data_IF_178050426712
#
_entry.id   IF_178050426712
#
_cell.length_a   1.000
_cell.length_b   1.000
_cell.length_c   1.000
_cell.angle_alpha   90.00
_cell.angle_beta   90.00
_cell.angle_gamma   90.00
#
_symmetry.space_group_name_H-M   'P 1'
#
loop_
_entity.id
_entity.type
_entity.pdbx_description
1 polymer ?
#
# COMPACT_ATOMS: atom_id res chain seq x y z
N UNK A 1 -17.06 -19.30 25.52
CA UNK A 1 -16.06 -18.94 24.47
C UNK A 1 -16.77 -18.62 23.19
N UNK A 2 -17.30 -17.44 23.08
CA UNK A 2 -17.32 -16.58 22.11
C UNK A 2 -16.38 -15.72 21.08
N UNK A 3 -16.43 -17.11 19.87
CA UNK A 3 -15.35 -16.93 18.94
C UNK A 3 -16.37 -15.58 18.20
N UNK A 4 -15.88 -14.80 18.94
CA UNK A 4 -15.82 -13.39 17.32
C UNK A 4 -14.80 -13.27 16.34
N UNK A 5 -15.91 -13.76 15.62
CA UNK A 5 -15.08 -13.77 14.01
C UNK A 5 -14.60 -12.60 14.08
N UNK A 6 -13.40 -11.73 14.01
CA UNK A 6 -12.92 -10.36 14.09
C UNK A 6 -12.63 -10.72 12.67
N UNK A 7 -13.52 -9.45 12.02
CA UNK A 7 -13.83 -9.03 10.41
C UNK A 7 -12.42 -8.55 10.61
N UNK A 8 -11.40 -9.13 9.74
CA UNK A 8 -9.99 -8.72 9.72
C UNK A 8 -9.99 -7.95 8.56
N UNK A 9 -10.04 -6.45 8.72
CA UNK A 9 -10.18 -5.62 8.01
C UNK A 9 -8.67 -5.57 6.97
N UNK A 10 -8.28 -5.50 5.64
CA UNK A 10 -6.85 -5.81 5.08
C UNK A 10 -6.63 -4.96 4.29
N UNK A 11 -5.52 -3.67 4.96
CA UNK A 11 -4.79 -2.58 4.10
C UNK A 11 -3.19 -2.85 3.74
N UNK A 12 -2.95 -2.62 2.67
CA UNK A 12 -1.47 -2.84 2.27
C UNK A 12 -0.85 -1.29 1.97
N UNK A 13 0.95 -1.27 2.73
CA UNK A 13 1.19 0.13 2.72
C UNK A 13 2.44 -0.52 1.85
N UNK A 14 2.58 1.02 1.26
CA UNK A 14 3.59 1.17 -0.07
C UNK A 14 3.69 2.72 -0.18
N UNK A 15 5.55 2.49 -0.10
CA UNK A 15 6.07 3.68 -0.23
C UNK A 15 7.52 2.94 -1.55
N UNK A 16 8.13 3.78 -1.75
CA UNK A 16 9.13 4.65 -2.51
C UNK A 16 10.12 5.18 -2.42
N UNK A 17 11.30 5.32 -2.28
CA UNK A 17 11.92 6.65 -2.56
C UNK A 17 11.57 7.09 -3.63
N UNK A 18 11.51 8.68 -4.05
CA UNK A 18 11.01 9.46 -4.92
C UNK A 18 12.17 9.87 -5.69
N UNK A 19 12.95 10.14 -4.52
CA UNK A 19 14.26 11.49 -4.33
C UNK A 19 15.31 10.83 -4.94
N UNK A 20 15.47 9.71 -4.93
CA UNK A 20 16.85 8.51 -5.25
C UNK A 20 16.41 8.65 -6.96
N UNK A 21 15.63 9.02 -7.20
CA UNK A 21 15.60 8.92 -9.19
C UNK A 21 15.41 9.85 -10.09
N UNK A 22 14.53 11.37 -9.29
CA UNK A 22 14.13 12.31 -9.89
C UNK A 22 14.96 13.71 -9.37
N UNK A 23 15.88 14.47 -10.60
CA UNK A 23 16.44 15.49 -10.32
C UNK A 23 15.66 16.25 -9.50
N UNK A 24 15.98 17.24 -8.26
CA UNK A 24 15.35 18.44 -7.76
C UNK A 24 15.09 19.19 -8.92
N UNK A 25 13.61 19.90 -8.61
CA UNK A 25 13.42 20.84 -9.26
C UNK A 25 12.60 20.53 -10.73
N UNK A 26 13.14 19.01 -10.98
CA UNK A 26 12.05 18.31 -12.18
C UNK A 26 10.20 18.09 -11.82
N UNK A 27 9.89 18.39 -12.98
CA UNK A 27 8.23 18.42 -13.38
C UNK A 27 7.62 17.26 -13.56
N UNK A 28 6.55 16.68 -12.64
CA UNK A 28 6.78 15.21 -12.85
C UNK A 28 5.26 15.29 -13.86
N UNK A 29 5.16 14.41 -14.73
CA UNK A 29 4.67 14.78 -15.73
C UNK A 29 3.31 13.22 -15.85
N UNK A 30 4.08 12.08 -15.63
CA UNK A 30 3.38 11.10 -15.78
C UNK A 30 3.16 10.19 -14.45
N UNK A 31 2.99 9.40 -13.39
CA UNK A 31 3.05 8.66 -12.90
C UNK A 31 2.17 7.29 -13.19
N UNK A 32 2.76 6.19 -13.13
CA UNK A 32 2.45 5.05 -13.45
C UNK A 32 2.27 3.81 -11.88
N UNK A 33 1.57 3.43 -11.12
CA UNK A 33 1.59 2.66 -9.91
C UNK A 33 0.85 1.17 -10.74
N UNK A 34 2.03 0.28 -10.95
CA UNK A 34 1.70 -1.16 -11.77
C UNK A 34 1.42 -2.17 -9.97
N UNK A 35 0.58 -2.98 -10.13
CA UNK A 35 0.52 -4.02 -9.08
C UNK A 35 0.49 -5.48 -9.68
N UNK A 36 0.70 -6.64 -9.12
CA UNK A 36 0.59 -7.55 -9.51
C UNK A 36 -0.79 -8.27 -8.24
N UNK A 37 -2.14 -8.40 -8.69
CA UNK A 37 -2.75 -9.54 -7.63
C UNK A 37 -2.46 -11.16 -8.08
N UNK A 38 -1.81 -11.50 -6.82
CA UNK A 38 -1.65 -13.08 -7.16
C UNK A 38 -3.15 -14.10 -6.90
N UNK A 39 -3.92 -13.37 -5.86
CA UNK A 39 -5.17 -14.37 -5.50
C UNK A 39 -6.20 -13.54 -5.07
N UNK A 40 -7.33 -14.32 -5.87
CA UNK A 40 -8.39 -13.52 -5.18
C UNK A 40 -9.42 -14.83 -5.04
N UNK A 41 -10.72 -14.80 -4.39
CA UNK A 41 -12.08 -15.63 -4.31
C UNK A 41 -13.23 -14.99 -4.54
N UNK A 42 -13.15 -13.45 -4.15
CA UNK A 42 -14.24 -12.75 -4.67
C UNK A 42 -14.03 -11.81 -6.02
N UNK A 43 -15.09 -11.54 -6.02
CA UNK A 43 -15.53 -10.39 -7.93
C UNK A 43 -14.68 -9.48 -7.64
N UNK A 44 -15.30 -8.69 -9.12
CA UNK A 44 -14.66 -7.20 -9.07
C UNK A 44 -15.19 -6.62 -7.46
N UNK A 45 -14.19 -5.42 -7.32
CA UNK A 45 -14.17 -4.68 -6.70
C UNK A 45 -13.33 -3.20 -6.63
N UNK A 46 -13.82 -2.10 -6.57
CA UNK A 46 -12.58 -1.19 -6.55
C UNK A 46 -11.53 -1.11 -5.70
N UNK A 47 -10.26 -1.26 -5.25
CA UNK A 47 -8.82 -0.89 -4.47
C UNK A 47 -9.11 0.70 -5.05
N UNK A 48 -8.67 1.01 -3.69
CA UNK A 48 -8.55 2.65 -3.59
C UNK A 48 -6.99 2.65 -3.07
N UNK A 49 -6.31 3.80 -3.69
CA UNK A 49 -5.45 4.19 -3.43
C UNK A 49 -5.13 5.53 -2.58
N UNK A 50 -4.95 5.25 -1.11
CA UNK A 50 -4.79 7.03 -0.72
C UNK A 50 -3.29 7.10 0.07
N UNK A 51 -2.89 8.94 -0.24
CA UNK A 51 -2.01 8.93 0.41
C UNK A 51 -1.28 8.73 2.23
N UNK A 52 -0.49 8.13 2.24
CA UNK A 52 -0.25 7.89 4.43
C UNK A 52 0.21 9.44 4.24
N UNK A 53 -0.30 9.93 6.13
CA UNK A 53 0.15 10.91 6.27
C UNK A 53 0.88 11.11 7.41
N UNK A 54 0.90 9.71 7.59
CA UNK A 54 2.23 9.59 8.92
C UNK A 54 3.23 8.48 8.79
N UNK A 55 4.44 8.56 9.65
CA UNK A 55 5.15 7.78 9.27
C UNK A 55 5.04 5.97 9.86
N UNK A 56 5.53 5.12 9.12
CA UNK A 56 5.32 3.93 9.55
C UNK A 56 6.09 2.99 9.04
N UNK A 57 6.82 1.95 9.25
CA UNK A 57 8.02 1.26 9.30
C UNK A 57 7.53 -0.79 8.64
N UNK A 58 7.76 -0.82 7.86
CA UNK A 58 8.47 -2.63 7.50
C UNK A 58 8.98 -3.02 8.10
N UNK A 59 8.70 -3.40 9.30
CA UNK A 59 9.61 -4.55 10.73
C UNK A 59 9.91 -5.66 9.52
N UNK A 60 10.43 -6.42 10.75
CA UNK A 60 11.33 -8.22 10.10
C UNK A 60 9.78 -9.37 10.49
N UNK A 61 8.61 -8.43 10.66
CA UNK A 61 8.15 -9.98 9.98
C UNK A 61 7.40 -10.46 8.82
N UNK A 62 7.32 -11.85 8.82
CA UNK A 62 7.33 -12.34 7.33
C UNK A 62 6.52 -13.55 7.55
N UNK A 63 5.01 -13.48 6.67
CA UNK A 63 4.37 -14.55 6.61
C UNK A 63 4.46 -15.10 5.88
N UNK A 64 5.05 -16.74 5.97
CA UNK A 64 4.99 -17.54 5.01
C UNK A 64 4.04 -18.13 4.44
N UNK A 65 3.77 -18.68 3.37
CA UNK A 65 2.72 -18.88 2.59
C UNK A 65 1.27 -18.18 2.52
N UNK A 66 0.09 -18.94 3.18
CA UNK A 66 -0.82 -18.10 2.93
C UNK A 66 -1.23 -16.21 4.08
N UNK A 67 -0.61 -15.50 3.38
CA UNK A 67 -0.37 -13.88 4.32
C UNK A 67 -1.94 -13.91 4.55
N UNK A 68 -2.98 -14.66 4.42
CA UNK A 68 -4.09 -14.24 5.11
C UNK A 68 -5.03 -15.18 6.13
N UNK A 69 -4.12 -16.21 6.30
CA UNK A 69 -4.35 -17.81 7.20
C UNK A 69 -4.47 -17.04 8.84
N UNK A 70 -5.53 -18.10 9.29
CA UNK A 70 -5.29 -18.21 10.76
C UNK A 70 -4.06 -18.24 11.62
N UNK A 71 -3.22 -18.42 11.26
CA UNK A 71 -1.73 -18.19 11.94
C UNK A 71 -1.09 -17.42 11.67
N UNK A 72 -1.54 -16.01 12.16
CA UNK A 72 -0.38 -15.16 12.23
C UNK A 72 1.13 -14.92 12.88
N UNK A 73 1.97 -14.86 12.39
CA UNK A 73 3.45 -14.16 13.29
C UNK A 73 3.22 -12.91 13.55
N UNK A 74 3.82 -13.04 14.96
CA UNK A 74 3.33 -12.05 15.52
C UNK A 74 4.16 -10.56 15.26
N UNK A 75 3.96 -9.56 15.26
CA UNK A 75 4.64 -8.25 14.93
C UNK A 75 6.28 -8.20 16.15
N UNK A 76 7.00 -7.68 14.90
CA UNK A 76 8.45 -7.59 15.99
C UNK A 76 8.16 -5.89 15.90
N UNK A 77 9.17 -5.11 16.67
CA UNK A 77 9.80 -3.86 16.79
C UNK A 77 9.38 -3.65 14.98
N UNK A 78 8.93 -2.10 15.41
CA UNK A 78 8.61 -1.22 14.09
C UNK A 78 7.95 -1.98 13.24
N UNK A 79 7.04 -2.97 13.21
CA UNK A 79 6.35 -3.44 12.52
C UNK A 79 4.74 -2.79 11.82
N UNK A 80 4.35 -2.20 10.71
CA UNK A 80 3.11 -1.38 11.22
C UNK A 80 2.37 -3.14 11.25
N UNK A 81 0.92 -2.11 12.26
CA UNK A 81 -0.08 -3.12 12.42
C UNK A 81 -1.26 -2.14 12.60
N UNK A 82 -2.49 -2.40 12.78
CA UNK A 82 -3.54 -2.24 12.61
C UNK A 82 -3.70 -0.90 13.33
N UNK A 83 -2.99 -1.07 14.73
CA UNK A 83 -2.98 -0.15 16.19
C UNK A 83 -1.48 0.77 15.78
N UNK A 84 -0.74 0.33 15.66
CA UNK A 84 1.08 1.17 15.24
C UNK A 84 1.22 1.34 13.96
N UNK A 85 1.77 2.04 13.61
CA UNK A 85 2.65 2.54 13.09
C UNK A 85 3.92 2.06 13.05
N UNK A 86 4.64 2.24 14.25
CA UNK A 86 5.75 1.27 14.32
C UNK A 86 5.10 0.80 15.81
N UNK A 87 5.15 -0.70 15.61
CA UNK A 87 5.06 -1.56 16.58
C UNK A 87 5.89 -1.16 17.66
N UNK A 88 4.97 -1.11 19.10
CA UNK A 88 5.89 -0.77 20.02
C UNK A 88 6.93 0.34 20.31
N UNK A 89 6.30 2.19 19.57
CA UNK A 89 6.74 3.02 19.65
C UNK A 89 5.86 3.95 18.84
N UNK A 90 5.18 3.83 18.04
CA UNK A 90 3.97 4.96 17.62
C UNK A 90 2.97 4.34 17.58
N UNK A 91 1.68 5.13 17.78
CA UNK A 91 0.58 4.52 17.18
C UNK A 91 0.11 5.06 16.33
N UNK A 92 -0.61 4.74 15.28
CA UNK A 92 -1.80 5.53 14.30
C UNK A 92 -2.94 6.70 15.10
N UNK A 93 -3.32 7.27 14.76
CA UNK A 93 -4.36 8.31 15.18
C UNK A 93 -5.48 7.59 14.81
N UNK A 94 -5.38 7.02 14.19
CA UNK A 94 -7.01 6.26 13.47
C UNK A 94 -6.44 4.62 13.27
N UNK A 95 -6.87 3.53 14.06
CA UNK A 95 -6.88 2.14 13.98
C UNK A 95 -7.00 2.13 12.15
N UNK A 96 -5.63 1.41 11.85
CA UNK A 96 -6.41 0.71 10.27
C UNK A 96 -4.94 1.76 9.55
N UNK A 97 -4.59 3.00 9.98
CA UNK A 97 -3.32 3.93 9.33
C UNK A 97 -4.48 5.44 9.28
N UNK A 98 -3.30 6.10 8.80
CA UNK A 98 -3.67 7.46 8.59
C UNK A 98 -3.56 8.07 7.39
N UNK A 99 -4.69 8.47 6.59
CA UNK A 99 -4.74 8.64 5.46
C UNK A 99 -5.46 9.75 4.89
N UNK A 100 -5.54 10.66 3.59
CA UNK A 100 -5.98 11.79 3.09
C UNK A 100 -7.49 10.97 2.63
N UNK A 101 -8.54 11.55 3.08
CA UNK A 101 -9.84 10.70 2.41
C UNK A 101 -9.84 10.45 0.46
N UNK A 102 -9.28 11.84 0.18
CA UNK A 102 -9.51 11.48 -1.07
C UNK A 102 -8.45 10.47 -2.01
N UNK A 103 -8.80 9.65 -2.30
CA UNK A 103 -8.22 8.39 -3.19
C UNK A 103 -7.31 9.22 -4.24
N UNK A 104 -6.15 8.57 -4.67
CA UNK A 104 -4.53 9.43 -5.23
C UNK A 104 -5.41 8.54 -6.78
N UNK A 105 -5.75 7.41 -6.81
CA UNK A 105 -6.15 6.33 -7.91
C UNK A 105 -7.34 5.28 -6.89
N UNK A 106 -8.46 5.02 -7.83
CA UNK A 106 -9.28 3.90 -7.45
C UNK A 106 -9.06 3.16 -8.87
N UNK A 107 -9.00 1.68 -8.90
CA UNK A 107 -8.88 0.58 -9.73
C UNK A 107 -9.60 -0.64 -9.09
N UNK A 108 -10.95 -0.75 -10.64
CA UNK A 108 -11.33 -2.30 -10.59
C UNK A 108 -10.54 -3.38 -10.41
N UNK A 109 -10.55 -3.93 -9.38
CA UNK A 109 -9.78 -5.23 -9.46
C UNK A 109 -10.89 -6.76 -9.51
N UNK A 110 -10.64 -7.16 -10.63
CA UNK A 110 -11.47 -8.30 -10.79
C UNK A 110 -11.16 -9.90 -10.25
N UNK A 111 -10.03 -10.58 -11.35
CA UNK A 111 -9.22 -11.67 -11.12
C UNK A 111 -7.73 -11.43 -11.39
N UNK A 112 -7.40 -12.55 -10.88
CA UNK A 112 -6.14 -12.53 -10.87
C UNK A 112 -4.86 -12.41 -12.14
N UNK A 113 -4.15 -11.20 -11.96
CA UNK A 113 -3.07 -10.24 -12.95
C UNK A 113 -2.57 -8.86 -12.45
N UNK A 114 -2.41 -8.68 -13.69
CA UNK A 114 -1.25 -7.05 -13.38
C UNK A 114 -2.54 -5.70 -13.07
N UNK A 115 -2.67 -5.12 -12.80
CA UNK A 115 -2.98 -3.76 -12.59
C UNK A 115 -2.36 -2.26 -12.40
N UNK A 116 -2.77 -1.56 -13.85
CA UNK A 116 -1.60 -0.40 -13.49
C UNK A 116 -2.61 0.63 -13.47
N UNK A 117 -2.51 1.77 -12.72
CA UNK A 117 -3.15 2.60 -12.42
C UNK A 117 -2.07 4.49 -12.77
N UNK A 118 -2.68 5.44 -12.88
CA UNK A 118 -2.21 6.55 -13.96
C UNK A 118 -3.13 7.77 -13.51
N UNK A 119 -2.90 8.81 -12.34
CA UNK A 119 -4.00 9.87 -12.49
C UNK A 119 -3.12 10.81 -11.91
N UNK A 120 -4.08 12.13 -12.63
CA UNK A 120 -3.35 13.67 -12.33
C UNK A 120 -3.02 13.53 -10.51
N UNK A 121 -3.74 12.96 -9.56
CA UNK A 121 -3.66 13.13 -8.05
C UNK A 121 -2.54 12.15 -7.70
N UNK A 122 -1.88 10.98 -8.50
CA UNK A 122 -0.56 10.58 -8.56
C UNK A 122 0.23 11.28 -8.61
N UNK A 123 0.66 11.71 -10.06
CA UNK A 123 1.27 13.50 -10.41
C UNK A 123 1.50 14.33 -9.24
N UNK A 124 0.72 14.62 -8.52
CA UNK A 124 0.48 15.81 -7.86
C UNK A 124 1.67 14.99 -6.28
N UNK A 125 0.46 13.97 -6.19
CA UNK A 125 0.88 13.15 -4.82
C UNK A 125 2.90 13.44 -5.00
N UNK A 126 3.51 12.70 -6.04
CA UNK A 126 4.59 12.58 -6.03
C UNK A 126 5.20 13.86 -6.33
N UNK A 127 4.87 14.95 -7.16
CA UNK A 127 5.69 16.17 -6.89
C UNK A 127 6.00 16.67 -5.91
N UNK A 128 4.41 16.68 -4.87
CA UNK A 128 4.73 17.34 -3.37
C UNK A 128 6.22 16.46 -2.51
N UNK A 129 5.57 15.19 -2.81
CA UNK A 129 6.81 14.12 -2.09
C UNK A 129 8.89 14.42 -2.86
N UNK A 130 8.65 14.82 -4.00
CA UNK A 130 9.73 15.69 -4.33
C UNK A 130 10.04 17.31 -4.12
N UNK A 131 9.06 17.70 -3.50
CA UNK A 131 9.29 18.89 -2.92
C UNK A 131 10.10 19.01 -1.65
N UNK A 132 8.97 18.19 -1.11
CA UNK A 132 9.17 17.92 0.04
C UNK A 132 9.27 16.27 0.96
N UNK A 133 10.54 15.68 0.42
CA UNK A 133 10.99 14.18 0.51
C UNK A 133 10.45 13.75 2.45
N UNK A 134 10.43 14.53 3.39
CA UNK A 134 10.21 14.50 4.21
C UNK A 134 8.69 13.89 4.64
N UNK A 135 8.15 14.47 3.65
CA UNK A 135 6.57 14.44 3.75
C UNK A 135 5.96 12.99 3.05
N UNK A 136 7.30 11.70 2.49
CA UNK A 136 7.05 10.82 1.77
C UNK A 136 6.52 9.25 2.58
N UNK A 137 6.05 9.10 3.20
CA UNK A 137 4.77 8.27 3.79
C UNK A 137 4.55 7.01 3.09
N UNK A 138 4.48 7.21 1.71
CA UNK A 138 4.02 6.87 0.87
C UNK A 138 1.91 6.54 0.29
N UNK A 139 1.62 4.97 0.37
CA UNK A 139 0.64 5.09 -0.01
C UNK A 139 -0.48 3.73 0.89
N UNK A 140 -1.38 3.60 1.42
CA UNK A 140 -2.70 2.81 1.37
C UNK A 140 -3.16 2.23 0.58
N UNK A 141 -3.35 1.18 0.61
CA UNK A 141 -4.46 0.44 -0.19
C UNK A 141 -5.66 -0.04 -0.09
N UNK A 142 -6.59 0.49 0.09
CA UNK A 142 -7.57 -0.51 0.78
C UNK A 142 -9.10 -0.73 -0.18
N UNK A 143 -9.22 -2.08 0.17
CA UNK A 143 -10.45 -2.78 -1.04
C UNK A 143 -11.60 -2.43 -0.36
N UNK A 144 -12.95 -3.26 -0.83
CA UNK A 144 -14.34 -3.30 -0.12
C UNK A 144 -13.69 -4.22 1.19
N UNK A 145 -13.69 -3.55 2.01
CA UNK A 145 -13.56 -3.53 3.47
C UNK A 145 -15.18 -3.90 4.35
N UNK A 146 -16.28 -4.44 3.24
CA UNK A 146 -17.21 -4.95 4.07
C UNK A 146 -17.84 -6.27 3.68
N UNK A 147 -16.81 -7.17 3.09
CA UNK A 147 -16.86 -8.47 2.54
C UNK A 147 -15.23 -8.91 3.41
N UNK A 148 -15.51 -10.06 3.86
CA UNK A 148 -14.28 -11.05 4.88
C UNK A 148 -13.27 -11.34 4.18
N UNK A 149 -13.21 -11.07 2.84
CA UNK A 149 -12.21 -11.01 1.98
C UNK A 149 -10.88 -9.94 1.59
N UNK A 150 -9.76 -10.73 1.22
CA UNK A 150 -8.66 -9.74 0.25
C UNK A 150 -8.24 -10.28 -0.63
N UNK A 151 -8.13 -9.33 -1.62
CA UNK A 151 -7.09 -9.74 -2.98
C UNK A 151 -5.59 -9.80 -2.46
N UNK A 152 -4.83 -10.84 -2.59
CA UNK A 152 -3.64 -10.80 -2.24
C UNK A 152 -2.70 -10.37 -3.70
N UNK A 153 -2.02 -9.10 -3.32
CA UNK A 153 -0.97 -8.44 -4.05
C UNK A 153 0.22 -8.86 -3.76
N UNK A 154 1.11 -8.66 -4.83
CA UNK A 154 2.69 -9.56 -4.73
C UNK A 154 3.64 -8.05 -3.93
N UNK A 155 4.15 -8.66 -2.76
CA UNK A 155 4.96 -7.63 -1.93
C UNK A 155 6.28 -7.34 -3.02
N UNK A 156 7.14 -6.24 -2.48
CA UNK A 156 8.66 -6.15 -3.10
C UNK A 156 9.69 -7.46 -2.71
N UNK A 157 9.25 -7.61 -1.47
CA UNK A 157 9.61 -9.76 -0.90
C UNK A 157 9.35 -10.72 -2.17
N UNK A 158 8.93 -10.39 -3.18
CA UNK A 158 8.02 -11.86 -3.69
C UNK A 158 9.12 -12.14 -4.40
N UNK A 159 8.98 -13.27 -4.62
CA UNK A 159 10.51 -14.07 -5.27
C UNK A 159 10.70 -14.26 -6.76
N UNK A 160 9.50 -14.07 -7.41
CA UNK A 160 9.17 -12.90 -8.82
C UNK A 160 9.31 -11.91 -9.11
N UNK A 161 10.13 -11.36 -9.71
CA UNK A 161 10.92 -9.90 -10.05
C UNK A 161 9.42 -9.14 -10.37
N UNK A 162 9.41 -9.93 -11.78
CA UNK A 162 8.18 -9.54 -12.40
C UNK A 162 7.06 -8.43 -12.00
N UNK A 163 6.45 -8.88 -10.94
CA UNK A 163 5.52 -9.53 -10.32
C UNK A 163 5.13 -8.49 -9.14
N UNK A 164 6.90 -8.08 -8.80
CA UNK A 164 6.64 -7.11 -7.32
C UNK A 164 6.19 -5.41 -8.22
N UNK A 165 5.27 -4.79 -7.13
CA UNK A 165 4.72 -3.25 -7.46
C UNK A 165 6.33 -2.50 -7.76
N UNK A 166 5.79 -2.10 -9.03
CA UNK A 166 6.21 -1.69 -10.19
C UNK A 166 6.02 0.10 -9.81
N UNK A 167 7.05 1.12 -10.42
CA UNK A 167 6.65 2.26 -10.79
C UNK A 167 7.32 3.00 -12.01
N UNK A 168 6.37 3.81 -12.70
CA UNK A 168 7.18 4.65 -13.72
C UNK A 168 6.77 6.01 -13.42
N UNK A 169 7.81 6.75 -13.30
CA UNK A 169 7.63 8.29 -13.27
C UNK A 169 8.15 8.81 -14.75
N UNK A 170 7.40 9.26 -15.44
CA UNK A 170 8.19 10.00 -16.53
C UNK A 170 8.30 11.76 -15.92
N UNK A 171 9.23 12.66 -16.28
CA UNK A 171 8.92 14.03 -16.20
C UNK A 171 10.36 14.65 -16.69
N UNK A 172 10.26 15.97 -16.65
CA UNK A 172 10.96 16.95 -17.60
C UNK A 172 11.95 18.22 -16.88
N UNK A 173 12.83 18.72 -17.40
CA UNK A 173 13.50 19.44 -16.65
C UNK A 173 13.29 20.86 -17.08
#
# INVERSE_FOLDING_TARGET
>A
MALEQSESLRRNLIAFDVAAGIPAGATVTVVTLKLNMSRTIVDEFDVNLHRVSTNWNQGTSDQIGEEGGLNPVPPTANDATWIHGEFDAALWNTPGGNFESAASATTPADGVGSYSSSTPQLVADVQSWLADPTSNFGWILIGDETTPSTKRLDSRGYSNADNRPEWKIDFEL
#
